data_IF_278530623392
#
_entry.id   IF_278530623392
#
_cell.length_a   1.000
_cell.length_b   1.000
_cell.length_c   1.000
_cell.angle_alpha   90.00
_cell.angle_beta   90.00
_cell.angle_gamma   90.00
#
_symmetry.space_group_name_H-M   'P 1'
#
loop_
_entity.id
_entity.type
_entity.pdbx_description
1 polymer ?
#
# COMPACT_ATOMS: atom_id res chain seq x y z
N UNK A 1 17.61 -18.30 3.75
CA UNK A 1 16.75 -17.96 5.09
C UNK A 1 16.54 -16.09 5.27
N UNK A 2 17.43 -15.91 5.32
CA UNK A 2 17.54 -14.37 5.64
C UNK A 2 17.64 -13.48 4.41
N UNK A 3 17.59 -13.86 3.10
CA UNK A 3 16.68 -13.33 2.10
C UNK A 3 15.27 -13.47 1.90
N UNK A 4 14.96 -14.22 2.83
CA UNK A 4 13.75 -14.78 2.50
C UNK A 4 12.56 -13.63 3.91
N UNK A 5 13.25 -13.73 4.73
CA UNK A 5 12.84 -13.18 6.03
C UNK A 5 12.58 -11.56 5.61
N UNK A 6 13.77 -10.51 4.92
CA UNK A 6 13.90 -9.81 4.20
C UNK A 6 12.86 -9.31 3.95
N UNK A 7 12.18 -10.40 2.37
CA UNK A 7 10.68 -10.12 1.79
C UNK A 7 9.64 -10.36 2.27
N UNK A 8 9.44 -11.07 3.74
CA UNK A 8 8.40 -11.06 4.55
C UNK A 8 7.80 -10.11 5.41
N UNK A 9 9.25 -8.91 6.29
CA UNK A 9 9.31 -7.87 6.53
C UNK A 9 9.03 -6.84 5.47
N UNK A 10 9.21 -6.86 4.06
CA UNK A 10 9.07 -6.13 3.33
C UNK A 10 7.40 -6.06 2.69
N UNK A 11 7.06 -7.19 3.02
CA UNK A 11 5.65 -7.12 2.84
C UNK A 11 4.43 -6.64 4.05
N UNK A 12 5.39 -7.12 5.32
CA UNK A 12 4.58 -5.82 6.05
C UNK A 12 4.91 -4.99 6.48
N UNK A 13 5.83 -4.17 5.58
CA UNK A 13 5.90 -2.85 5.66
C UNK A 13 5.26 -2.27 4.83
N UNK A 14 5.17 -2.83 3.72
CA UNK A 14 3.95 -2.17 2.58
C UNK A 14 2.38 -2.52 2.86
N UNK A 15 2.14 -3.31 3.60
CA UNK A 15 0.95 -3.94 4.43
C UNK A 15 0.44 -2.90 5.34
N UNK A 16 1.29 -2.18 5.69
CA UNK A 16 1.09 -1.02 7.10
C UNK A 16 0.34 0.34 6.37
N UNK A 17 1.52 0.40 5.03
CA UNK A 17 1.71 1.89 4.29
C UNK A 17 0.41 1.72 3.66
N UNK A 18 -0.30 0.84 2.87
CA UNK A 18 -1.51 0.41 2.54
C UNK A 18 -2.57 0.91 2.80
N UNK A 19 -2.58 0.34 4.62
CA UNK A 19 -3.70 0.11 5.54
C UNK A 19 -3.72 1.97 5.82
N UNK A 20 -2.92 3.04 5.87
CA UNK A 20 -2.87 4.14 6.04
C UNK A 20 -3.03 4.98 5.47
N UNK A 21 -2.82 4.38 4.17
CA UNK A 21 -3.50 4.93 2.73
C UNK A 21 -4.81 5.17 2.56
N UNK A 22 -5.47 3.81 2.61
CA UNK A 22 -6.95 4.02 2.79
C UNK A 22 -7.30 4.36 3.57
N UNK A 23 -7.30 4.52 5.01
CA UNK A 23 -7.08 4.95 5.91
C UNK A 23 -7.55 6.76 5.75
N UNK A 24 -6.41 7.34 5.54
CA UNK A 24 -6.12 8.51 4.97
C UNK A 24 -7.35 8.98 3.44
N UNK A 25 -7.24 8.36 2.82
CA UNK A 25 -8.23 8.21 1.17
C UNK A 25 -9.43 7.96 1.74
N UNK A 26 -9.97 7.26 2.76
CA UNK A 26 -11.38 7.53 3.49
C UNK A 26 -11.91 8.63 4.45
N UNK A 27 -10.76 8.87 5.46
CA UNK A 27 -11.17 10.22 5.97
C UNK A 27 -11.46 11.55 5.22
N UNK A 28 -10.36 11.89 3.91
CA UNK A 28 -10.31 13.15 2.79
C UNK A 28 -11.63 12.30 2.05
N UNK A 29 -12.59 11.29 1.64
CA UNK A 29 -14.14 11.06 1.13
C UNK A 29 -14.72 11.71 2.36
N UNK A 30 -14.42 11.26 3.85
CA UNK A 30 -15.28 11.88 5.07
C UNK A 30 -15.78 13.02 4.71
N UNK A 31 -14.67 13.80 4.48
CA UNK A 31 -14.26 15.61 4.73
C UNK A 31 -15.22 15.72 3.29
N UNK A 32 -14.91 15.22 1.90
CA UNK A 32 -15.98 15.81 0.92
C UNK A 32 -17.58 15.29 1.19
N UNK A 33 -17.57 14.84 1.59
CA UNK A 33 -18.83 14.15 2.05
C UNK A 33 -19.06 15.70 2.68
N UNK A 34 -18.84 15.90 3.89
CA UNK A 34 -19.35 16.78 4.98
C UNK A 34 -19.64 18.18 3.90
N UNK A 35 -18.18 18.22 3.39
CA UNK A 35 -18.46 19.86 2.60
C UNK A 35 -19.59 19.70 1.63
N UNK A 36 -19.85 18.52 0.67
CA UNK A 36 -20.80 18.38 0.12
C UNK A 36 -22.10 18.77 1.02
N UNK A 37 -22.59 18.21 1.93
CA UNK A 37 -23.68 18.49 2.90
C UNK A 37 -23.90 20.15 3.16
N UNK A 38 -23.05 20.85 3.43
CA UNK A 38 -22.94 22.12 3.79
C UNK A 38 -22.97 23.31 2.43
N UNK A 39 -22.39 22.34 1.50
CA UNK A 39 -22.40 23.82 0.50
C UNK A 39 -23.95 23.12 0.03
N UNK A 40 -24.71 22.25 -0.14
CA UNK A 40 -25.88 21.84 -0.39
C UNK A 40 -26.93 22.59 0.20
N UNK A 41 -26.66 22.58 1.55
CA UNK A 41 -27.31 23.13 2.52
C UNK A 41 -27.42 25.17 2.55
N UNK A 42 -26.06 25.42 2.13
CA UNK A 42 -25.79 27.01 1.62
C UNK A 42 -26.46 27.16 0.34
N UNK A 43 -26.45 26.28 -0.58
CA UNK A 43 -27.06 26.45 -1.81
C UNK A 43 -28.95 26.69 -1.78
N UNK A 44 -29.25 26.12 -0.85
CA UNK A 44 -30.78 26.46 -0.47
C UNK A 44 -31.53 27.56 0.20
N UNK A 45 -30.40 27.85 0.91
CA UNK A 45 -30.04 28.82 1.64
C UNK A 45 -30.15 30.31 0.49
N UNK A 46 -28.98 30.37 -0.36
CA UNK A 46 -29.05 31.36 -1.71
C UNK A 46 -29.78 31.00 -2.06
N UNK A 47 -31.09 30.56 -3.10
CA UNK A 47 -31.80 30.18 -3.28
C UNK A 47 -32.89 31.03 -2.83
N UNK A 48 -33.17 30.79 -1.30
CA UNK A 48 -34.17 31.90 -0.50
C UNK A 48 -33.41 33.23 -0.48
N UNK A 49 -32.71 33.51 -0.22
CA UNK A 49 -31.54 34.58 -0.55
C UNK A 49 -32.53 35.53 -1.58
N UNK A 50 -31.88 34.49 -3.07
CA UNK A 50 -32.25 35.60 -4.43
C UNK A 50 -33.97 35.76 -4.19
N UNK A 51 -34.78 34.77 -3.74
CA UNK A 51 -36.49 34.98 -3.90
C UNK A 51 -36.45 36.04 -3.12
N UNK A 52 -35.82 36.30 -1.69
CA UNK A 52 -36.07 37.58 -0.64
C UNK A 52 -36.05 39.02 -1.89
N UNK A 53 -34.68 38.79 -1.97
CA UNK A 53 -33.85 39.94 -2.82
C UNK A 53 -35.12 40.22 -4.04
N UNK A 54 -35.25 39.55 -4.68
CA UNK A 54 -36.24 39.43 -5.96
C UNK A 54 -37.77 40.53 -5.44
N UNK A 55 -38.21 40.10 -4.39
CA UNK A 55 -39.54 40.60 -3.69
C UNK A 55 -39.45 41.74 -3.33
N UNK A 56 -38.63 42.32 -2.49
CA UNK A 56 -37.99 43.52 -2.24
C UNK A 56 -37.59 44.07 -3.78
N UNK A 57 -37.04 44.04 -4.19
CA UNK A 57 -36.96 44.72 -5.33
C UNK A 57 -38.12 45.09 -6.47
N UNK A 58 -39.15 43.99 -6.68
CA UNK A 58 -40.45 44.17 -7.31
C UNK A 58 -41.39 45.46 -6.46
N UNK A 59 -41.21 45.05 -5.34
CA UNK A 59 -41.75 45.98 -4.15
C UNK A 59 -41.08 47.39 -4.43
N UNK A 60 -40.25 47.58 -4.96
CA UNK A 60 -39.72 48.86 -4.92
C UNK A 60 -38.82 49.15 -3.78
N UNK A 61 -38.15 48.17 -2.44
CA UNK A 61 -37.57 48.39 -1.54
C UNK A 61 -36.42 48.22 -1.61
N UNK A 62 -35.58 47.67 -2.59
CA UNK A 62 -33.94 47.51 -2.88
C UNK A 62 -34.22 47.83 -4.58
N UNK A 63 -32.52 48.12 -4.79
CA UNK A 63 -31.74 48.70 -6.00
C UNK A 63 -31.64 46.64 -6.71
N UNK A 64 -31.85 47.19 -7.94
CA UNK A 64 -31.73 45.88 -8.76
C UNK A 64 -30.50 45.34 -8.39
N UNK A 65 -28.83 45.99 -8.02
CA UNK A 65 -27.47 45.46 -7.35
C UNK A 65 -28.06 44.77 -6.58
N UNK A 66 -28.59 44.85 -5.24
CA UNK A 66 -28.76 44.07 -4.57
C UNK A 66 -29.40 42.75 -4.77
N UNK A 67 -30.65 42.24 -5.43
CA UNK A 67 -31.18 41.05 -6.45
C UNK A 67 -30.03 40.72 -7.34
N UNK A 68 -29.39 41.21 -8.19
CA UNK A 68 -28.54 40.64 -8.90
C UNK A 68 -26.77 40.36 -8.19
N UNK A 69 -26.68 40.70 -7.16
CA UNK A 69 -25.19 40.26 -5.99
C UNK A 69 -25.71 39.06 -5.56
N UNK A 70 -26.94 38.87 -4.95
CA UNK A 70 -27.55 37.71 -4.51
C UNK A 70 -28.02 36.18 -5.98
N UNK A 71 -27.76 36.48 -6.97
CA UNK A 71 -27.59 35.81 -8.16
C UNK A 71 -26.27 35.33 -8.60
N UNK A 72 -26.02 36.27 -8.55
CA UNK A 72 -24.19 35.78 -8.55
C UNK A 72 -23.88 35.12 -7.09
N UNK A 73 -23.84 35.67 -6.20
CA UNK A 73 -23.99 34.24 -5.30
C UNK A 73 -24.43 33.01 -4.99
N UNK A 74 -25.67 32.88 -5.63
CA UNK A 74 -26.20 31.42 -5.51
C UNK A 74 -25.79 30.79 -7.39
N UNK A 75 -24.99 31.73 -8.27
CA UNK A 75 -24.61 31.07 -9.02
C UNK A 75 -23.06 30.30 -8.88
N UNK A 76 -21.80 31.67 -8.17
CA UNK A 76 -20.62 30.70 -7.24
C UNK A 76 -21.34 29.19 -6.60
N UNK A 77 -22.22 29.70 -5.78
CA UNK A 77 -22.21 28.18 -5.18
C UNK A 77 -22.84 26.49 -6.04
N UNK A 78 -23.66 27.31 -6.63
CA UNK A 78 -23.97 26.05 -8.02
C UNK A 78 -22.81 25.26 -8.71
N UNK A 79 -21.99 26.26 -8.52
CA UNK A 79 -20.62 25.54 -9.58
C UNK A 79 -19.75 24.69 -8.26
N UNK A 80 -19.91 25.23 -7.08
CA UNK A 80 -19.06 24.08 -6.37
C UNK A 80 -19.59 22.89 -6.10
N UNK A 81 -21.21 22.55 -6.21
CA UNK A 81 -22.07 21.17 -6.07
C UNK A 81 -21.13 19.75 -6.91
N UNK A 82 -20.96 20.37 -8.76
CA UNK A 82 -20.45 19.44 -9.41
C UNK A 82 -19.17 19.16 -9.34
N UNK A 83 -18.09 19.80 -8.71
CA UNK A 83 -16.76 20.28 -8.34
C UNK A 83 -16.70 18.96 -7.07
N UNK A 84 -17.78 19.14 -5.94
CA UNK A 84 -17.56 17.86 -5.50
C UNK A 84 -18.01 16.66 -5.17
N UNK A 85 -19.01 16.94 -6.19
CA UNK A 85 -19.14 15.47 -6.80
C UNK A 85 -18.05 14.50 -6.97
N UNK A 86 -17.55 15.39 -8.29
CA UNK A 86 -16.55 14.81 -9.13
C UNK A 86 -15.05 14.53 -8.13
N UNK A 87 -14.79 15.19 -7.07
CA UNK A 87 -13.73 15.38 -6.06
C UNK A 87 -14.24 13.69 -5.52
N UNK A 88 -15.35 13.45 -5.12
CA UNK A 88 -16.34 12.28 -4.27
C UNK A 88 -15.29 11.69 -5.23
N UNK A 89 -16.10 10.90 -6.59
CA UNK A 89 -15.61 9.77 -7.00
C UNK A 89 -14.36 9.76 -7.79
N UNK A 90 -13.56 10.74 -7.20
CA UNK A 90 -11.84 10.58 -7.92
C UNK A 90 -11.96 9.87 -6.63
N UNK A 91 -12.29 10.05 -5.47
CA UNK A 91 -11.51 9.95 -4.48
C UNK A 91 -11.94 8.16 -3.84
N UNK A 92 -13.53 7.87 -4.23
CA UNK A 92 -14.04 6.58 -4.12
C UNK A 92 -13.24 5.61 -5.08
N UNK A 93 -12.46 6.06 -6.46
CA UNK A 93 -11.65 5.31 -7.32
C UNK A 93 -10.33 5.22 -6.89
N UNK A 94 -10.03 5.70 -5.75
CA UNK A 94 -8.29 5.97 -5.62
C UNK A 94 -8.18 4.84 -4.70
N UNK A 95 -9.65 4.50 -3.58
CA UNK A 95 -9.69 3.80 -2.56
C UNK A 95 -10.26 2.28 -3.03
N UNK A 96 -11.18 2.55 -4.23
CA UNK A 96 -11.09 1.23 -4.75
C UNK A 96 -9.81 0.69 -5.36
N UNK A 97 -9.36 1.22 -5.83
CA UNK A 97 -7.48 0.47 -6.55
C UNK A 97 -6.92 0.44 -5.36
N UNK A 98 -6.26 1.19 -4.36
CA UNK A 98 -5.38 0.64 -2.95
C UNK A 98 -6.30 -0.36 -2.63
N UNK A 99 -8.07 -0.71 -2.81
CA UNK A 99 -8.11 -2.10 -2.08
C UNK A 99 -8.17 -3.09 -3.41
N UNK A 100 -7.74 -2.79 -4.30
CA UNK A 100 -8.08 -4.06 -5.29
C UNK A 100 -9.23 -4.27 -5.88
N UNK A 101 -10.02 -3.71 -5.63
CA UNK A 101 -11.44 -3.55 -6.43
C UNK A 101 -12.00 -2.69 -7.76
N UNK A 102 -12.93 -3.69 -8.70
CA UNK A 102 -13.07 -2.72 -9.28
C UNK A 102 -14.27 -1.11 -8.88
N UNK A 103 -13.83 -0.18 -9.39
CA UNK A 103 -14.06 1.10 -9.23
C UNK A 103 -15.91 1.21 -8.76
N UNK A 104 -16.27 1.72 -7.28
CA UNK A 104 -17.53 1.68 -7.07
C UNK A 104 -17.84 2.61 -5.99
N UNK A 105 -19.11 2.52 -5.64
CA UNK A 105 -19.40 3.10 -4.57
C UNK A 105 -18.47 2.42 -3.27
N UNK A 106 -18.13 3.44 -2.43
CA UNK A 106 -17.52 3.35 -0.72
C UNK A 106 -18.51 3.10 -0.18
N UNK A 107 -18.72 2.48 0.83
CA UNK A 107 -19.70 2.37 2.08
C UNK A 107 -19.11 3.50 3.30
N UNK A 108 -20.01 4.23 3.56
CA UNK A 108 -20.06 5.28 4.50
C UNK A 108 -20.82 4.90 5.84
N UNK A 109 -19.24 4.88 6.78
CA UNK A 109 -20.02 4.71 8.47
C UNK A 109 -20.38 5.70 8.89
N UNK A 110 -19.99 6.04 10.05
CA UNK A 110 -20.19 7.09 10.82
C UNK A 110 -19.92 8.51 10.25
N UNK A 111 -20.65 9.63 10.82
CA UNK A 111 -19.93 11.40 10.50
C UNK A 111 -18.48 11.58 11.08
N UNK A 112 -18.43 11.93 10.00
CA UNK A 112 -16.50 12.58 10.78
C UNK A 112 -16.48 13.15 12.32
N UNK A 113 -17.59 14.01 12.45
CA UNK A 113 -17.88 14.42 13.94
C UNK A 113 -18.13 13.56 15.04
N UNK A 114 -18.66 12.60 14.42
CA UNK A 114 -18.67 11.54 15.66
C UNK A 114 -17.67 10.48 15.86
N UNK A 115 -16.75 10.53 15.17
CA UNK A 115 -15.44 9.33 15.09
C UNK A 115 -14.82 9.68 16.31
N UNK A 116 -14.53 8.57 17.51
CA UNK A 116 -13.99 8.64 18.05
C UNK A 116 -12.22 8.66 18.19
N UNK A 117 -11.13 9.72 17.86
CA UNK A 117 -9.71 9.67 17.91
C UNK A 117 -9.61 9.06 19.13
N UNK A 118 -8.23 7.91 18.64
CA UNK A 118 -7.97 7.31 19.82
C UNK A 118 -6.70 8.84 20.24
N UNK A 119 -6.82 9.65 21.55
CA UNK A 119 -6.11 10.28 22.50
C UNK A 119 -5.07 10.20 22.89
N UNK A 120 -5.15 8.79 23.42
CA UNK A 120 -4.27 7.79 24.31
C UNK A 120 -2.76 7.38 23.43
N UNK A 121 -2.10 8.10 22.93
CA UNK A 121 -1.18 7.37 22.28
C UNK A 121 0.20 7.73 23.44
N UNK A 122 0.56 6.61 23.87
CA UNK A 122 1.44 6.60 24.93
C UNK A 122 2.85 7.71 24.49
N UNK A 123 3.08 8.62 25.11
CA UNK A 123 3.93 9.63 25.28
C UNK A 123 5.51 8.95 25.23
N UNK A 124 5.98 9.12 24.58
CA UNK A 124 7.70 8.13 24.70
C UNK A 124 7.68 6.94 24.10
N UNK A 125 7.67 6.96 23.04
CA UNK A 125 8.15 5.27 22.39
C UNK A 125 9.41 4.49 22.61
N UNK A 126 9.47 3.74 23.27
CA UNK A 126 10.36 2.41 23.63
C UNK A 126 11.20 2.15 22.76
N UNK A 127 12.45 1.88 23.25
CA UNK A 127 13.72 1.57 21.75
C UNK A 127 12.84 0.16 21.25
N UNK A 128 12.24 -0.67 22.24
CA UNK A 128 11.77 -2.04 21.56
C UNK A 128 10.95 -1.66 20.62
N UNK A 129 9.95 -0.64 20.24
CA UNK A 129 9.35 -0.58 18.86
C UNK A 129 10.11 -0.01 18.12
N UNK A 130 11.27 -0.16 17.93
CA UNK A 130 12.13 0.32 16.34
C UNK A 130 12.73 -1.05 16.41
N UNK A 131 12.67 -2.08 16.72
CA UNK A 131 12.95 -3.44 17.07
C UNK A 131 12.00 -4.33 16.72
N UNK A 132 10.57 -3.65 16.48
CA UNK A 132 9.02 -4.10 16.24
C UNK A 132 8.68 -3.79 14.80
N UNK A 133 9.17 -2.50 14.23
CA UNK A 133 9.35 -1.67 13.21
C UNK A 133 9.74 -2.78 11.57
N UNK A 134 8.93 -3.19 10.59
CA UNK A 134 8.87 -3.82 9.45
C UNK A 134 10.19 -3.67 8.52
N UNK A 135 10.01 -2.34 8.62
CA UNK A 135 11.04 -1.69 7.67
C UNK A 135 12.63 -1.54 7.85
N UNK A 136 12.26 -1.39 9.56
CA UNK A 136 14.07 -1.45 10.28
C UNK A 136 14.39 -3.13 10.56
N UNK A 137 13.58 -3.88 10.61
CA UNK A 137 14.05 -5.54 10.48
C UNK A 137 14.03 -6.09 8.94
N UNK A 138 13.79 -5.30 8.06
CA UNK A 138 13.72 -5.68 6.87
C UNK A 138 15.30 -5.25 6.17
N UNK A 139 15.85 -3.85 6.75
CA UNK A 139 16.89 -3.76 6.57
C UNK A 139 18.10 -4.43 7.21
N UNK A 140 17.90 -4.98 8.68
CA UNK A 140 18.54 -5.82 9.36
C UNK A 140 18.38 -6.97 8.59
N UNK A 141 17.33 -7.82 8.45
CA UNK A 141 17.67 -9.27 7.65
C UNK A 141 18.09 -9.09 5.79
N UNK A 142 17.90 -7.84 5.43
CA UNK A 142 18.76 -7.54 3.93
C UNK A 142 20.39 -7.51 4.63
N UNK A 143 21.07 -6.53 5.56
CA UNK A 143 22.24 -6.38 6.32
C UNK A 143 22.56 -8.26 6.44
N UNK A 144 22.42 -9.29 7.33
CA UNK A 144 22.28 -11.12 7.81
C UNK A 144 22.37 -11.32 6.23
N UNK A 145 21.36 -11.10 5.70
CA UNK A 145 21.73 -11.95 4.32
C UNK A 145 23.42 -11.51 3.33
N UNK A 146 23.76 -10.09 3.21
CA UNK A 146 25.03 -9.72 2.92
C UNK A 146 26.07 -10.63 3.36
N UNK A 147 25.96 -10.38 4.67
CA UNK A 147 26.98 -11.11 5.83
C UNK A 147 26.69 -12.13 5.71
N UNK A 148 26.14 -13.32 5.36
CA UNK A 148 25.97 -15.05 4.92
C UNK A 148 26.51 -14.85 3.37
N UNK A 149 26.50 -13.69 2.72
CA UNK A 149 27.04 -13.81 0.98
C UNK A 149 28.44 -14.19 1.70
N UNK A 150 29.13 -13.07 2.44
CA UNK A 150 30.59 -13.17 2.43
C UNK A 150 30.98 -14.47 3.31
N UNK A 151 29.82 -15.16 4.21
CA UNK A 151 30.51 -16.37 4.39
C UNK A 151 30.31 -17.34 3.31
N UNK A 152 29.64 -17.61 2.32
CA UNK A 152 29.41 -18.18 1.36
C UNK A 152 30.98 -17.74 0.20
N UNK A 153 31.17 -16.58 0.10
CA UNK A 153 32.33 -16.25 -0.79
C UNK A 153 34.03 -17.15 -0.46
N UNK A 154 33.64 -16.78 1.47
CA UNK A 154 34.71 -17.48 2.30
C UNK A 154 34.93 -18.82 2.39
N UNK A 155 33.84 -19.79 1.92
CA UNK A 155 33.58 -20.94 2.06
C UNK A 155 34.36 -21.33 0.32
N UNK A 156 34.32 -20.21 -0.53
CA UNK A 156 34.55 -21.25 -2.15
C UNK A 156 35.95 -21.02 -2.30
N UNK A 157 36.60 -20.59 -1.13
CA UNK A 157 37.98 -21.05 -1.08
C UNK A 157 38.97 -22.60 -0.59
N UNK A 158 37.52 -23.16 -0.06
CA UNK A 158 37.90 -24.55 0.63
C UNK A 158 37.59 -25.60 -0.26
N UNK A 159 37.79 -26.71 -0.43
CA UNK A 159 37.74 -28.01 -1.16
C UNK A 159 36.19 -28.28 -0.86
N UNK A 160 35.06 -28.34 -1.86
CA UNK A 160 34.10 -28.54 -2.42
C UNK A 160 34.00 -30.03 -2.05
N UNK A 161 33.16 -31.11 -1.33
CA UNK A 161 32.59 -32.71 -0.88
C UNK A 161 31.26 -32.52 -1.65
N UNK A 162 31.12 -33.24 -2.52
CA UNK A 162 29.93 -33.59 -3.08
C UNK A 162 29.36 -35.17 -2.48
N UNK A 163 28.66 -35.72 -2.13
CA UNK A 163 28.14 -36.88 -2.14
C UNK A 163 26.99 -37.12 -2.81
N UNK A 164 26.55 -37.68 -4.10
CA UNK A 164 25.91 -38.17 -4.47
C UNK A 164 25.39 -39.72 -4.79
N UNK A 165 23.98 -39.78 -4.04
CA UNK A 165 23.27 -41.09 -3.87
C UNK A 165 21.92 -41.58 -5.13
N UNK A 166 21.69 -42.02 -5.79
CA UNK A 166 20.76 -42.53 -6.44
C UNK A 166 20.36 -43.86 -6.62
N UNK A 167 19.25 -43.69 -6.58
CA UNK A 167 18.53 -45.30 -6.15
C UNK A 167 17.20 -45.04 -6.98
N UNK A 168 17.14 -46.38 -8.11
CA UNK A 168 15.93 -45.88 -9.18
C UNK A 168 15.61 -47.54 -10.08
N UNK A 169 15.31 -47.30 -11.00
CA UNK A 169 15.05 -48.45 -11.77
C UNK A 169 15.31 -47.78 -13.25
N UNK A 170 16.23 -48.83 -13.92
CA UNK A 170 16.66 -48.44 -15.57
C UNK A 170 16.58 -49.21 -16.59
N UNK A 171 15.82 -49.49 -17.36
CA UNK A 171 15.81 -50.74 -18.50
C UNK A 171 15.55 -50.08 -19.54
N UNK A 172 16.22 -50.66 -20.63
CA UNK A 172 16.04 -50.14 -21.92
C UNK A 172 14.45 -50.77 -22.67
N UNK A 173 13.85 -51.49 -22.02
CA UNK A 173 12.76 -52.32 -22.80
C UNK A 173 11.87 -51.79 -21.15
N UNK A 174 10.42 -51.44 -21.72
CA UNK A 174 9.32 -51.30 -20.55
C UNK A 174 8.93 -52.59 -20.11
N UNK A 175 8.98 -53.36 -20.70
CA UNK A 175 8.64 -55.13 -20.04
C UNK A 175 9.80 -55.30 -18.75
N UNK A 176 11.26 -55.26 -18.90
CA UNK A 176 12.13 -54.94 -17.76
C UNK A 176 12.28 -53.97 -16.46
N UNK A 177 11.82 -53.12 -16.85
CA UNK A 177 11.84 -51.76 -16.02
C UNK A 177 11.69 -51.79 -14.43
N UNK A 178 10.59 -53.22 -13.80
CA UNK A 178 9.96 -52.99 -12.72
C UNK A 178 11.61 -54.27 -12.22
N UNK A 179 11.90 -54.97 -13.13
CA UNK A 179 12.95 -56.08 -12.60
C UNK A 179 14.31 -55.72 -12.14
N UNK A 180 15.21 -54.57 -12.56
CA UNK A 180 16.55 -54.05 -12.27
C UNK A 180 16.62 -52.84 -11.67
N UNK A 181 16.43 -53.22 -9.94
CA UNK A 181 16.94 -51.88 -9.23
C UNK A 181 18.42 -51.76 -9.67
N UNK A 182 18.73 -50.42 -9.75
CA UNK A 182 20.07 -49.63 -9.59
C UNK A 182 20.29 -48.77 -8.56
N UNK A 183 21.33 -49.28 -7.63
CA UNK A 183 22.07 -48.13 -6.70
C UNK A 183 23.33 -47.35 -7.67
N UNK A 184 22.93 -46.26 -7.55
CA UNK A 184 24.69 -45.31 -7.13
C UNK A 184 25.02 -44.74 -6.22
N UNK A 185 26.48 -44.73 -5.52
CA UNK A 185 26.67 -43.96 -4.73
C UNK A 185 27.82 -43.48 -5.46
N UNK A 186 28.27 -42.16 -5.56
CA UNK A 186 29.67 -41.37 -5.48
C UNK A 186 29.82 -40.09 -5.13
N UNK A 187 30.86 -40.07 -4.73
CA UNK A 187 31.82 -39.05 -4.20
C UNK A 187 32.43 -38.45 -5.16
N UNK A 188 32.80 -37.03 -4.92
CA UNK A 188 33.47 -35.89 -5.83
C UNK A 188 33.99 -35.08 -4.92
N UNK A 189 35.78 -34.98 -4.96
CA UNK A 189 36.12 -33.45 -4.22
C UNK A 189 36.94 -32.54 -5.03
N UNK A 190 36.36 -31.36 -5.48
CA UNK A 190 36.51 -29.86 -6.09
C UNK A 190 37.43 -29.01 -5.02
N UNK A 191 38.66 -28.79 -5.75
CA UNK A 191 39.34 -27.58 -4.67
C UNK A 191 40.00 -26.71 -5.72
N UNK A 192 39.71 -25.36 -5.39
CA UNK A 192 40.35 -24.31 -6.63
C UNK A 192 41.77 -24.12 -6.05
N UNK A 193 42.65 -25.10 -7.42
CA UNK A 193 44.42 -25.00 -7.00
C UNK A 193 44.60 -23.67 -7.45
N UNK A 194 44.04 -22.85 -8.63
CA UNK A 194 44.17 -21.95 -9.28
C UNK A 194 43.69 -21.33 -10.08
N UNK A 195 42.88 -20.33 -9.49
CA UNK A 195 42.02 -19.17 -10.13
C UNK A 195 42.27 -17.51 -10.45
N UNK A 196 43.24 -17.56 -10.76
CA UNK A 196 44.08 -16.01 -10.94
C UNK A 196 43.49 -15.09 -9.72
N UNK A 197 43.22 -15.42 -8.61
CA UNK A 197 42.64 -13.90 -7.45
C UNK A 197 41.45 -14.27 -7.27
N UNK A 198 40.40 -14.61 -8.74
CA UNK A 198 38.83 -14.62 -8.56
C UNK A 198 38.25 -14.59 -7.06
N UNK A 199 38.64 -15.33 -6.23
CA UNK A 199 37.86 -15.91 -5.20
C UNK A 199 37.93 -15.03 -4.57
N UNK A 200 39.38 -14.62 -3.98
CA UNK A 200 39.55 -13.44 -3.66
C UNK A 200 39.25 -12.21 -3.57
N UNK A 201 38.91 -12.12 -4.57
CA UNK A 201 38.17 -10.85 -5.42
C UNK A 201 36.95 -10.68 -5.20
N UNK A 202 35.83 -12.15 -5.10
CA UNK A 202 34.85 -12.10 -4.56
C UNK A 202 34.24 -11.97 -2.91
N UNK A 203 35.39 -12.00 -1.89
CA UNK A 203 35.53 -11.31 -1.14
C UNK A 203 35.24 -10.14 -0.45
#
# INVERSE_FOLDING_TARGET
>A
LAAYLQTVEGQRALHMTLVSQVAQAYFELRALDMELSIVKQTYEARVESVRLAKLRFEGGLTSETAYRQAQVELAKTTTLVPDLERQIRLKENEISLLTGHYPGDIPRGENIDRQTLLTDLPVGLPSSLLERRPDIRQAEYKLKAANAKVGVAYTSLFPQITLTARYGREDSELSDFLKAPYFYLGGKLLAPVFNAGSNRARL
#
